data_IF_169311134411
#
_entry.id   IF_169311134411
#
_cell.length_a   1.000
_cell.length_b   1.000
_cell.length_c   1.000
_cell.angle_alpha   90.00
_cell.angle_beta   90.00
_cell.angle_gamma   90.00
#
_symmetry.space_group_name_H-M   'P 1'
#
loop_
_entity.id
_entity.type
_entity.pdbx_description
1 polymer ?
#
# COMPACT_ATOMS: atom_id res chain seq x y z
N UNK A 1 -16.16 44.89 24.09
CA UNK A 1 -15.13 43.57 25.11
C UNK A 1 -16.17 42.86 22.94
N UNK A 2 -14.87 42.98 22.10
CA UNK A 2 -15.30 42.18 21.01
C UNK A 2 -14.04 41.32 20.73
N UNK A 3 -14.42 40.02 20.17
CA UNK A 3 -13.72 38.54 19.79
C UNK A 3 -13.31 37.90 21.08
N UNK A 4 -14.06 37.28 22.15
CA UNK A 4 -13.61 35.87 22.43
C UNK A 4 -14.03 34.94 21.35
N UNK A 5 -15.00 34.89 20.76
CA UNK A 5 -15.82 34.06 20.37
C UNK A 5 -14.95 33.82 18.34
N UNK A 6 -14.40 34.63 18.41
CA UNK A 6 -13.34 34.60 16.58
C UNK A 6 -12.20 33.78 17.25
N UNK A 7 -11.79 34.07 18.05
CA UNK A 7 -10.16 33.06 18.44
C UNK A 7 -10.39 31.26 18.08
N UNK A 8 -11.29 30.79 18.43
CA UNK A 8 -11.44 28.93 18.28
C UNK A 8 -12.37 29.22 16.67
N UNK A 9 -13.23 30.05 16.03
CA UNK A 9 -13.67 30.13 15.04
C UNK A 9 -12.33 30.25 14.28
N UNK A 10 -11.56 31.26 14.19
CA UNK A 10 -9.99 31.26 13.01
C UNK A 10 -9.46 29.95 13.23
N UNK A 11 -9.22 29.63 14.53
CA UNK A 11 -8.63 28.36 14.95
C UNK A 11 -9.24 27.28 14.13
N UNK A 12 -10.15 27.07 13.83
CA UNK A 12 -10.77 25.64 13.44
C UNK A 12 -10.83 26.09 12.07
N UNK A 13 -11.36 27.62 11.52
CA UNK A 13 -10.57 27.61 9.95
C UNK A 13 -9.29 27.41 9.56
N UNK A 14 -8.26 27.56 10.15
CA UNK A 14 -6.75 27.50 9.83
C UNK A 14 -6.55 25.59 10.27
N UNK A 15 -7.37 24.91 10.64
CA UNK A 15 -6.87 23.71 11.14
C UNK A 15 -7.90 22.42 10.00
N UNK A 16 -8.81 23.52 9.69
CA UNK A 16 -9.11 22.98 7.96
C UNK A 16 -8.83 23.32 7.05
N UNK A 17 -7.58 24.32 6.80
CA UNK A 17 -7.52 24.58 5.38
C UNK A 17 -5.80 23.95 5.73
N UNK A 18 -5.31 23.97 6.64
CA UNK A 18 -3.97 23.26 6.84
C UNK A 18 -4.09 21.60 6.42
N UNK A 19 -5.31 21.04 6.68
CA UNK A 19 -5.52 19.47 6.04
C UNK A 19 -5.83 19.31 4.83
N UNK A 20 -6.30 20.52 4.68
CA UNK A 20 -6.48 20.49 2.90
C UNK A 20 -5.05 20.61 1.31
N UNK A 21 -4.25 21.55 2.43
CA UNK A 21 -3.09 21.53 1.94
C UNK A 21 -2.34 19.99 1.94
N UNK A 22 -2.21 19.41 2.72
CA UNK A 22 -1.83 18.55 3.01
C UNK A 22 -2.60 17.12 1.83
N UNK A 23 -3.76 17.23 1.72
CA UNK A 23 -4.35 16.33 0.65
C UNK A 23 -4.04 16.39 -0.71
N UNK A 24 -4.43 18.14 -1.08
CA UNK A 24 -3.74 18.79 -2.48
C UNK A 24 -2.20 18.15 -2.76
N UNK A 25 -1.34 17.79 -1.81
CA UNK A 25 0.49 17.69 -2.39
C UNK A 25 0.12 16.33 -2.40
N UNK A 26 -0.48 15.42 -1.49
CA UNK A 26 -0.16 14.16 -2.21
C UNK A 26 -1.27 13.51 -3.18
N UNK A 27 -2.41 14.55 -4.03
CA UNK A 27 -2.67 13.92 -5.10
C UNK A 27 -2.23 14.49 -6.25
N UNK A 28 -1.38 15.45 -6.04
CA UNK A 28 -0.44 16.05 -6.97
C UNK A 28 1.13 14.82 -6.92
N UNK A 29 1.19 14.28 -6.11
CA UNK A 29 2.30 13.52 -6.23
C UNK A 29 1.66 12.49 -7.13
N UNK A 30 0.72 11.63 -6.33
CA UNK A 30 0.21 10.70 -6.76
C UNK A 30 0.15 10.99 -8.43
N UNK A 31 -0.58 12.24 -9.06
CA UNK A 31 -0.86 12.15 -10.30
C UNK A 31 0.44 12.24 -11.59
N UNK A 32 1.61 12.87 -10.75
CA UNK A 32 2.77 12.28 -11.25
C UNK A 32 3.21 11.17 -11.57
N UNK A 33 3.15 10.64 -10.35
CA UNK A 33 3.62 8.85 -10.28
C UNK A 33 2.63 7.98 -11.47
N UNK A 34 1.49 8.45 -11.64
CA UNK A 34 0.39 8.05 -12.71
C UNK A 34 0.32 8.20 -13.81
N UNK A 35 0.87 9.53 -14.29
CA UNK A 35 0.77 9.87 -15.62
C UNK A 35 2.18 9.49 -16.41
N UNK A 36 3.36 8.75 -15.21
CA UNK A 36 4.57 7.89 -15.90
C UNK A 36 4.33 6.15 -16.10
N UNK A 37 3.04 5.73 -15.74
CA UNK A 37 2.53 4.51 -15.58
C UNK A 37 2.30 3.95 -16.65
N UNK A 38 2.82 2.85 -17.70
CA UNK A 38 1.75 1.99 -18.99
C UNK A 38 1.24 1.65 -18.47
N UNK A 39 0.13 0.77 -19.23
CA UNK A 39 -0.95 -0.12 -18.71
C UNK A 39 -0.27 -1.14 -17.65
N UNK A 40 1.19 -1.82 -17.89
CA UNK A 40 1.95 -2.69 -17.37
C UNK A 40 1.72 -2.30 -16.04
N UNK A 41 2.40 -1.34 -15.81
CA UNK A 41 2.54 -1.16 -14.50
C UNK A 41 1.63 -0.73 -14.13
N UNK A 42 0.18 -0.23 -14.30
CA UNK A 42 -0.74 -0.12 -13.41
C UNK A 42 -1.50 -1.50 -13.13
N UNK A 43 -1.58 -2.47 -14.23
CA UNK A 43 -1.89 -3.89 -13.77
C UNK A 43 -1.31 -4.67 -12.69
N UNK A 44 0.21 -4.37 -12.69
CA UNK A 44 1.45 -4.69 -11.76
C UNK A 44 0.52 -4.71 -10.74
N UNK A 45 0.75 -2.77 -10.39
CA UNK A 45 1.03 -1.96 -8.67
C UNK A 45 -0.91 -2.55 -8.40
N UNK A 46 -1.82 -2.90 -8.90
CA UNK A 46 -2.88 -3.28 -8.54
C UNK A 46 -3.19 -5.08 -8.33
N UNK A 47 -1.73 -5.55 -8.52
CA UNK A 47 -1.46 -6.87 -8.36
C UNK A 47 -1.05 -7.17 -7.00
N UNK A 48 -2.16 -7.88 -6.19
CA UNK A 48 -1.22 -8.76 -5.12
C UNK A 48 -1.33 -10.50 -5.15
N UNK A 49 -0.32 -10.81 -4.45
CA UNK A 49 0.17 -12.12 -5.14
C UNK A 49 0.45 -12.48 -3.01
N UNK A 50 0.45 -13.87 -3.12
CA UNK A 50 0.83 -14.79 -1.85
C UNK A 50 2.16 -14.56 -1.16
N UNK A 51 2.67 -13.96 -0.31
CA UNK A 51 4.25 -14.74 -0.01
C UNK A 51 4.65 -16.12 -0.21
N UNK A 52 3.74 -16.90 -0.21
CA UNK A 52 3.99 -18.30 -0.27
C UNK A 52 4.08 -18.91 -1.90
N UNK A 53 4.00 -17.76 -2.55
CA UNK A 53 4.50 -17.64 -4.13
C UNK A 53 5.80 -17.26 -4.44
N UNK A 54 6.51 -17.14 -3.17
CA UNK A 54 7.82 -16.73 -3.64
C UNK A 54 8.94 -16.77 -2.57
N UNK A 55 8.68 -17.78 -1.57
CA UNK A 55 9.18 -18.78 -0.95
C UNK A 55 9.76 -20.14 -1.08
N UNK A 56 10.59 -21.05 -0.78
CA UNK A 56 11.28 -21.97 -0.68
C UNK A 56 10.13 -23.69 0.79
N UNK A 57 11.14 -24.49 0.96
CA UNK A 57 9.57 -25.06 1.41
C UNK A 57 10.78 -24.90 3.32
N UNK A 58 12.18 -24.06 2.92
CA UNK A 58 12.42 -23.68 4.76
C UNK A 58 12.25 -21.65 4.52
N UNK A 59 11.75 -21.83 4.09
CA UNK A 59 10.71 -19.71 4.19
C UNK A 59 11.63 -19.03 3.66
N UNK A 60 12.56 -19.30 2.98
CA UNK A 60 13.59 -18.69 1.71
C UNK A 60 12.69 -18.15 0.72
N UNK A 61 13.30 -16.80 0.48
CA UNK A 61 12.82 -16.08 -1.06
C UNK A 61 13.56 -17.12 -2.11
N UNK A 62 13.20 -17.45 -3.04
CA UNK A 62 13.38 -18.31 -4.22
C UNK A 62 13.69 -17.06 -5.08
N UNK A 63 15.10 -16.62 -5.58
CA UNK A 63 15.48 -15.33 -6.30
C UNK A 63 14.73 -15.40 -7.46
N UNK A 64 14.60 -16.69 -8.71
CA UNK A 64 13.84 -16.96 -9.70
C UNK A 64 12.75 -16.20 -9.54
N UNK A 65 11.85 -16.80 -8.39
CA UNK A 65 10.28 -16.35 -8.27
C UNK A 65 10.15 -14.63 -8.67
N UNK A 66 11.05 -13.95 -7.23
CA UNK A 66 11.30 -12.77 -6.85
C UNK A 66 11.55 -11.94 -8.09
N UNK A 67 12.55 -12.27 -9.08
CA UNK A 67 12.81 -11.72 -10.42
C UNK A 67 11.26 -12.08 -11.01
N UNK A 68 11.13 -13.17 -11.28
CA UNK A 68 9.79 -12.78 -11.86
C UNK A 68 8.57 -11.78 -11.88
N UNK A 69 8.19 -11.94 -10.43
CA UNK A 69 7.12 -11.07 -10.21
C UNK A 69 7.57 -9.70 -10.21
N UNK A 70 9.28 -8.97 -10.22
CA UNK A 70 9.56 -8.04 -10.20
C UNK A 70 9.37 -7.23 -11.78
N UNK A 71 9.67 -8.65 -12.55
CA UNK A 71 9.20 -8.15 -14.35
C UNK A 71 7.74 -8.21 -14.63
N UNK A 72 6.87 -8.59 -13.82
CA UNK A 72 5.56 -8.52 -13.80
C UNK A 72 4.76 -6.95 -12.64
N UNK A 73 5.78 -6.49 -12.61
CA UNK A 73 5.05 -5.14 -11.28
C UNK A 73 4.79 -5.05 -10.25
N UNK A 74 4.35 -5.98 -9.80
CA UNK A 74 3.43 -6.44 -8.65
C UNK A 74 3.57 -5.71 -7.55
N UNK A 75 2.45 -4.84 -6.85
CA UNK A 75 2.77 -3.38 -5.97
C UNK A 75 2.60 -4.25 -4.64
N UNK A 76 2.11 -5.56 -4.02
CA UNK A 76 1.66 -5.60 -2.80
C UNK A 76 1.69 -7.30 -2.59
N UNK A 77 2.56 -7.80 -1.68
CA UNK A 77 2.26 -8.86 -1.55
C UNK A 77 2.02 -9.14 0.26
N UNK A 78 1.26 -10.54 0.47
CA UNK A 78 0.25 -10.79 1.06
C UNK A 78 1.09 -11.48 1.88
N UNK A 79 0.79 -11.90 3.31
CA UNK A 79 1.88 -12.84 4.75
C UNK A 79 2.69 -12.33 5.04
N UNK A 80 2.92 -12.96 5.99
CA UNK A 80 4.18 -12.91 6.86
C UNK A 80 5.03 -14.74 6.67
N UNK A 81 6.53 -14.29 6.38
CA UNK A 81 7.15 -15.74 6.44
C UNK A 81 6.26 -16.96 7.57
N UNK A 82 6.56 -16.04 8.63
CA UNK A 82 6.22 -16.67 9.76
C UNK A 82 4.43 -17.33 10.39
N UNK A 83 3.62 -17.15 9.50
CA UNK A 83 2.62 -17.70 9.26
C UNK A 83 2.61 -19.49 9.37
N UNK A 84 3.96 -20.30 9.31
CA UNK A 84 4.42 -21.39 9.20
C UNK A 84 3.55 -21.92 10.08
N UNK A 85 3.85 -21.28 11.50
CA UNK A 85 2.95 -22.03 12.67
C UNK A 85 1.41 -21.87 12.48
N UNK A 86 0.49 -21.26 11.63
CA UNK A 86 -1.09 -21.51 11.17
C UNK A 86 -0.96 -22.15 9.80
N UNK A 87 0.08 -22.78 9.17
CA UNK A 87 0.25 -23.51 7.78
C UNK A 87 -0.04 -25.10 7.67
N UNK A 88 -0.90 -25.45 8.67
CA UNK A 88 -1.70 -26.69 8.38
C UNK A 88 -2.65 -26.57 7.34
N UNK A 89 -2.61 -27.13 6.52
CA UNK A 89 -3.87 -27.38 5.46
C UNK A 89 -4.98 -27.88 5.84
N UNK A 90 -5.25 -28.33 6.59
CA UNK A 90 -6.28 -28.84 7.09
C UNK A 90 -7.18 -27.74 8.02
N UNK A 91 -6.40 -26.57 8.54
CA UNK A 91 -6.81 -25.86 9.13
C UNK A 91 -7.49 -24.44 8.65
N UNK A 92 -6.53 -23.96 7.47
CA UNK A 92 -7.21 -23.06 6.55
C UNK A 92 -8.02 -22.83 5.79
N UNK A 93 -8.33 -23.98 5.31
CA UNK A 93 -9.61 -24.36 4.56
C UNK A 93 -9.47 -23.92 2.40
N UNK A 94 -8.70 -24.06 2.13
CA UNK A 94 -8.03 -23.38 1.11
C UNK A 94 -8.05 -24.41 0.08
N UNK A 95 -8.52 -25.33 -0.28
CA UNK A 95 -8.74 -26.67 -1.38
C UNK A 95 -8.48 -26.30 -2.48
#
# INVERSE_FOLDING_TARGET
MFTSWLAPLVATALGFAANQVAADEWDARVDEIMAKYETDDLIGEMSQITIYGLVDSEANLVEDKVRAFAKLKVGSYLGGPLWRGLYDPAVVGWA
#
